data_IF_424891255128
#
_entry.id   IF_424891255128
#
_cell.length_a   1.000
_cell.length_b   1.000
_cell.length_c   1.000
_cell.angle_alpha   90.00
_cell.angle_beta   90.00
_cell.angle_gamma   90.00
#
_symmetry.space_group_name_H-M   'P 1'
#
loop_
_entity.id
_entity.type
_entity.pdbx_description
1 polymer ?
#
# COMPACT_ATOMS: atom_id res chain seq x y z
N UNK A 1 -8.17 -11.09 4.45
CA UNK A 1 -7.12 -10.39 4.54
C UNK A 1 -5.54 -11.39 5.15
N UNK A 2 -5.00 -10.51 4.05
CA UNK A 2 -3.10 -10.76 4.17
C UNK A 2 -2.41 -9.84 4.29
N UNK A 3 -1.35 -10.35 4.97
CA UNK A 3 0.03 -9.24 5.12
C UNK A 3 0.93 -9.85 4.77
N UNK A 4 2.06 -8.92 3.96
CA UNK A 4 2.90 -9.10 3.94
C UNK A 4 3.87 -8.02 3.32
N UNK A 5 5.10 -8.43 3.70
CA UNK A 5 6.42 -7.23 3.94
C UNK A 5 6.28 -6.64 1.74
N UNK A 6 6.69 -5.79 1.77
CA UNK A 6 6.90 -5.20 0.33
C UNK A 6 8.07 -4.32 0.01
N UNK A 7 8.94 -4.54 -1.00
CA UNK A 7 9.85 -3.81 -1.56
C UNK A 7 9.25 -2.94 -2.38
N UNK A 8 10.24 -1.40 -2.10
CA UNK A 8 9.48 -0.10 -2.96
C UNK A 8 8.90 -0.11 -4.63
N UNK A 9 9.70 -0.55 -5.12
CA UNK A 9 8.99 -1.50 -6.50
C UNK A 9 7.58 -2.07 -6.64
N UNK A 10 7.76 -2.87 -5.41
CA UNK A 10 5.98 -3.93 -5.96
C UNK A 10 5.19 -2.62 -5.17
N UNK A 11 5.28 -1.60 -4.16
CA UNK A 11 4.65 -0.82 -3.62
C UNK A 11 4.06 0.53 -4.70
N UNK A 12 4.73 1.02 -5.61
CA UNK A 12 5.15 1.46 -6.73
C UNK A 12 4.00 0.75 -8.18
N UNK A 13 4.46 -0.17 -8.12
CA UNK A 13 3.82 -1.17 -9.26
C UNK A 13 2.02 -1.10 -8.85
N UNK A 14 1.32 -1.35 -7.51
CA UNK A 14 0.64 -1.91 -6.90
C UNK A 14 -0.15 -0.24 -6.81
N UNK A 15 0.30 1.00 -6.97
CA UNK A 15 0.37 2.45 -7.14
C UNK A 15 -0.33 2.75 -8.14
N UNK A 16 0.30 2.24 -8.87
CA UNK A 16 0.66 2.61 -10.41
C UNK A 16 -1.01 1.92 -11.33
N UNK A 17 -0.98 0.33 -10.54
CA UNK A 17 -2.34 -0.01 -11.31
C UNK A 17 -3.24 -0.06 -10.51
N UNK A 18 -3.34 0.45 -8.92
CA UNK A 18 -4.06 0.66 -8.65
C UNK A 18 -4.78 2.08 -8.71
N UNK A 19 -6.13 2.50 -8.29
CA UNK A 19 -6.80 3.81 -7.93
C UNK A 19 -6.39 3.76 -6.47
N UNK A 20 -5.58 5.22 -5.78
CA UNK A 20 -4.97 5.97 -4.01
C UNK A 20 -6.50 6.32 -4.35
N UNK A 21 -6.45 6.04 -3.27
CA UNK A 21 -8.12 6.85 -2.57
C UNK A 21 -7.16 7.67 -1.44
N UNK A 22 -6.40 7.77 -0.62
CA UNK A 22 -6.24 8.54 0.46
C UNK A 22 -4.84 8.40 0.88
N UNK A 23 -3.81 8.97 1.15
CA UNK A 23 -2.71 9.25 1.35
C UNK A 23 -2.55 10.13 2.82
N UNK A 24 -2.15 9.37 4.02
CA UNK A 24 -1.65 10.07 5.37
C UNK A 24 -0.40 9.76 5.68
N UNK A 25 0.37 10.67 5.53
CA UNK A 25 1.59 11.17 6.17
C UNK A 25 2.04 10.89 7.76
N UNK A 26 2.55 10.32 8.21
CA UNK A 26 3.42 10.30 9.71
C UNK A 26 4.46 10.74 9.72
N UNK A 27 5.38 11.30 10.56
CA UNK A 27 6.93 10.99 11.02
C UNK A 27 7.37 9.63 10.60
N UNK A 28 7.04 8.93 10.83
CA UNK A 28 7.65 7.16 10.99
C UNK A 28 7.21 6.56 9.60
N UNK A 29 6.04 7.23 8.95
CA UNK A 29 5.69 5.95 7.78
C UNK A 29 4.82 6.93 6.99
N UNK A 30 4.40 6.72 5.62
CA UNK A 30 3.05 6.62 4.98
C UNK A 30 2.18 6.04 4.73
N UNK A 31 0.78 6.04 5.47
CA UNK A 31 -0.34 5.11 5.02
C UNK A 31 -0.62 5.20 3.63
N UNK A 32 -1.25 4.53 2.48
CA UNK A 32 -1.88 4.69 1.36
C UNK A 32 -2.48 3.91 1.03
N UNK A 33 -3.97 4.28 0.78
CA UNK A 33 -5.10 3.70 0.55
C UNK A 33 -5.44 3.35 -0.97
N UNK A 34 -4.84 2.22 -1.32
CA UNK A 34 -5.57 1.93 -2.78
C UNK A 34 -6.61 0.72 -3.05
N UNK A 35 -7.62 0.76 -4.52
CA UNK A 35 -8.41 0.49 -5.00
C UNK A 35 -7.35 -0.60 -6.40
N UNK A 36 -7.23 -1.95 -6.14
CA UNK A 36 -6.48 -2.14 -6.76
C UNK A 36 -7.69 -2.61 -8.17
N UNK A 37 -7.79 -3.06 -9.41
CA UNK A 37 -8.82 -4.00 -9.88
C UNK A 37 -8.54 -5.23 -9.57
N UNK A 38 -7.40 -5.94 -9.36
CA UNK A 38 -7.48 -7.78 -9.00
C UNK A 38 -7.86 -7.83 -7.77
N UNK A 39 -6.29 -7.05 -7.14
CA UNK A 39 -6.29 -7.35 -5.35
C UNK A 39 -7.47 -6.80 -4.72
N UNK A 40 -8.38 -5.44 -4.89
CA UNK A 40 -9.51 -5.04 -4.46
C UNK A 40 -8.99 -4.51 -3.49
N UNK A 41 -9.12 -4.31 -1.99
CA UNK A 41 -8.68 -2.79 -1.23
C UNK A 41 -7.35 -3.23 -0.53
N UNK A 42 -6.62 -2.14 -1.05
CA UNK A 42 -5.21 -2.29 -0.03
C UNK A 42 -5.12 -1.51 0.98
N UNK A 43 -4.28 -1.92 1.92
CA UNK A 43 -3.53 -0.57 2.84
C UNK A 43 -2.23 -0.75 3.14
N UNK A 44 -1.31 0.25 2.35
CA UNK A 44 0.27 0.19 2.37
C UNK A 44 0.49 0.85 3.90
N UNK A 45 1.53 0.50 4.06
CA UNK A 45 2.38 1.09 4.68
C UNK A 45 3.67 1.34 4.37
N UNK A 46 4.30 2.24 3.95
CA UNK A 46 5.38 2.36 3.57
C UNK A 46 5.90 3.53 4.73
N UNK A 47 8.06 2.62 4.85
CA UNK A 47 8.77 3.35 5.58
C UNK A 47 9.50 4.45 5.15
N UNK A 48 10.22 4.85 5.26
CA UNK A 48 11.15 6.46 4.59
C UNK A 48 11.82 5.84 3.90
N UNK A 49 12.76 4.42 4.03
CA UNK A 49 13.59 4.03 3.79
C UNK A 49 12.88 2.93 1.96
N UNK A 50 11.58 3.31 1.95
CA UNK A 50 11.40 2.97 0.68
C UNK A 50 10.35 1.48 0.76
N UNK A 51 10.61 0.90 1.34
CA UNK A 51 10.39 -1.17 1.96
C UNK A 51 8.78 -0.47 2.76
N UNK A 52 7.81 -1.65 2.69
CA UNK A 52 6.61 -1.48 3.43
C UNK A 52 5.77 -2.86 3.74
N UNK A 53 4.83 -2.90 4.45
CA UNK A 53 3.88 -3.65 4.64
C UNK A 53 2.61 -3.03 3.80
N UNK A 54 2.06 -4.13 2.67
CA UNK A 54 0.96 -4.12 2.47
C UNK A 54 -0.04 -5.03 2.90
N UNK A 55 -1.12 -4.99 3.06
CA UNK A 55 -2.82 -5.37 3.66
C UNK A 55 -3.52 -5.39 2.59
N UNK A 56 -3.90 -6.71 2.25
CA UNK A 56 -5.17 -6.85 1.99
C UNK A 56 -5.82 -6.80 2.22
N UNK A 57 -7.01 -6.12 2.46
CA UNK A 57 -8.19 -6.04 3.23
C UNK A 57 -9.49 -6.97 2.15
N UNK A 58 -10.33 -8.05 2.89
CA UNK A 58 -11.43 -8.56 2.24
C UNK A 58 -12.93 -7.11 3.00
N UNK A 59 -13.72 -7.28 2.30
CA UNK A 59 -14.90 -5.97 2.37
C UNK A 59 -15.13 -4.86 3.36
#
# INVERSE_FOLDING_TARGET
MRVFDAEQTLIEDLKQEGKVVVTKEAEAFTITAVRHPTLGKLVIVQKPNGGGVVVEAEE
#
